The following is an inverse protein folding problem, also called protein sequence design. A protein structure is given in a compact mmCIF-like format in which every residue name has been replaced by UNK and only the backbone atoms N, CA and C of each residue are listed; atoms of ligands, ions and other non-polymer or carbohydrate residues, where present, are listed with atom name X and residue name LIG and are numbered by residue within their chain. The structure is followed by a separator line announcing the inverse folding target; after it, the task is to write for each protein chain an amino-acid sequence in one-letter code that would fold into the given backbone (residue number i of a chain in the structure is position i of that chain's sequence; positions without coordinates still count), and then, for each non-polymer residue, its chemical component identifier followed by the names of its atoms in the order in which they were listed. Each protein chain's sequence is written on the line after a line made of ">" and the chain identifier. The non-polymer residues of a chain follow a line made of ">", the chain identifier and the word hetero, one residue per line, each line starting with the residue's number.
data_IF_727212011733
#
_entry.id   IF_727212011733
#
_cell.length_a   1.000
_cell.length_b   1.000
_cell.length_c   1.000
_cell.angle_alpha   90.00
_cell.angle_beta   90.00
_cell.angle_gamma   90.00
#
_symmetry.space_group_name_H-M   'P 1'
#
loop_
_entity.id
_entity.type
_entity.pdbx_description
1 polymer ?
#
# COMPACT_ATOMS: atom_id res chain seq x y z
N UNK A 1 0.72 3.40 -14.65
CA UNK A 1 1.32 3.19 -13.33
C UNK A 1 0.80 4.12 -12.28
N UNK A 2 0.80 5.04 -12.11
CA UNK A 2 0.67 6.24 -11.40
C UNK A 2 1.34 5.78 -9.99
N UNK A 3 2.64 5.59 -10.13
CA UNK A 3 3.74 4.95 -9.39
C UNK A 3 4.29 6.20 -8.86
N UNK A 4 4.54 6.44 -7.27
CA UNK A 4 5.42 7.50 -6.50
C UNK A 4 5.60 6.78 -4.93
N UNK A 5 6.78 7.34 -4.75
CA UNK A 5 7.68 7.07 -3.28
C UNK A 5 6.59 7.94 -2.11
N UNK A 6 6.32 7.13 -1.63
CA UNK A 6 5.86 7.87 0.02
C UNK A 6 7.07 8.04 0.89
N UNK A 7 8.04 6.87 1.12
CA UNK A 7 9.12 6.70 1.86
C UNK A 7 10.21 6.61 0.61
N UNK A 8 10.94 7.12 0.17
CA UNK A 8 12.17 7.16 -0.82
C UNK A 8 12.71 5.69 -0.50
N UNK A 9 12.74 5.21 -1.31
CA UNK A 9 13.61 3.68 -1.58
C UNK A 9 12.84 2.33 -0.36
N UNK A 10 11.47 2.54 -0.16
CA UNK A 10 11.26 2.01 0.51
C UNK A 10 9.80 1.50 0.70
N UNK A 11 8.84 2.72 0.39
CA UNK A 11 7.73 1.86 0.08
C UNK A 11 6.81 3.61 -0.78
N UNK A 12 6.35 2.26 -1.82
CA UNK A 12 5.70 3.21 -2.70
C UNK A 12 4.39 2.98 -2.91
N UNK A 13 3.00 4.03 -3.57
CA UNK A 13 1.71 3.88 -4.21
C UNK A 13 2.20 3.70 -5.84
N UNK A 14 1.33 2.46 -6.58
CA UNK A 14 0.78 2.41 -8.00
C UNK A 14 -0.43 1.89 -8.27
N UNK A 15 -0.56 2.15 -9.60
CA UNK A 15 -1.71 1.18 -10.14
C UNK A 15 -1.17 0.15 -10.21
N UNK A 16 -2.24 -0.89 -10.34
CA UNK A 16 -2.14 -2.36 -10.05
C UNK A 16 -1.26 -3.06 -11.48
N UNK A 17 -0.44 -3.62 -11.35
CA UNK A 17 0.18 -4.20 -12.53
C UNK A 17 -0.96 -5.42 -13.51
N UNK A 18 -0.61 -4.45 -14.93
CA UNK A 18 -1.83 -5.42 -15.69
C UNK A 18 -0.72 -6.33 -16.63
N UNK A 19 0.23 -6.34 -17.06
CA UNK A 19 0.89 -6.68 -17.02
C UNK A 19 2.40 -7.41 -17.18
N UNK A 20 3.39 -7.92 -17.67
CA UNK A 20 4.66 -8.25 -17.52
C UNK A 20 5.51 -7.16 -17.75
N UNK A 21 4.99 -5.91 -18.73
CA UNK A 21 5.85 -4.28 -18.48
C UNK A 21 5.57 -3.56 -17.49
N UNK A 22 4.63 -4.09 -16.89
CA UNK A 22 4.01 -3.06 -15.43
C UNK A 22 5.19 -3.48 -14.34
N UNK A 23 5.58 -5.15 -14.30
CA UNK A 23 6.21 -5.97 -13.41
C UNK A 23 7.42 -5.24 -13.75
N UNK A 24 8.43 -5.38 -14.83
CA UNK A 24 9.45 -4.53 -15.02
C UNK A 24 9.54 -3.31 -14.88
N UNK A 25 8.69 -2.83 -15.25
CA UNK A 25 8.94 -0.96 -14.64
C UNK A 25 8.53 -1.21 -12.76
N UNK A 26 8.08 -1.44 -12.45
CA UNK A 26 8.08 -1.41 -10.95
C UNK A 26 9.90 -2.25 -10.26
N UNK A 27 10.31 -3.82 -11.12
CA UNK A 27 11.49 -3.42 -10.54
C UNK A 27 12.19 -2.67 -11.30
N UNK A 28 12.16 -1.81 -12.17
CA UNK A 28 13.16 -1.24 -12.99
C UNK A 28 13.28 -0.01 -11.46
N UNK A 29 12.21 0.49 -10.90
CA UNK A 29 11.91 1.14 -10.39
C UNK A 29 12.87 1.10 -8.80
N UNK A 30 13.22 -0.25 -8.91
CA UNK A 30 13.60 -0.58 -7.31
C UNK A 30 12.89 -1.83 -6.31
N UNK A 31 11.49 -1.77 -6.98
CA UNK A 31 10.36 -2.07 -6.15
C UNK A 31 10.75 -4.30 -6.15
N UNK A 32 10.96 -4.47 -5.07
CA UNK A 32 10.98 -5.91 -4.31
C UNK A 32 10.01 -6.79 -4.03
N UNK A 33 9.13 -6.06 -3.32
CA UNK A 33 7.74 -6.66 -3.21
C UNK A 33 6.16 -5.77 -4.10
N UNK A 34 5.41 -6.19 -3.66
CA UNK A 34 3.98 -5.57 -4.32
C UNK A 34 2.76 -6.24 -3.44
N UNK A 35 2.09 -5.14 -2.94
CA UNK A 35 0.83 -5.32 -2.00
C UNK A 35 -0.58 -5.26 -3.40
N UNK A 36 -0.93 -6.24 -4.04
CA UNK A 36 -2.08 -6.25 -4.84
C UNK A 36 -3.62 -5.96 -4.01
N UNK A 37 -4.12 -5.05 -4.37
CA UNK A 37 -6.16 -5.77 -3.69
C UNK A 37 -6.78 -5.48 -4.90
N UNK A 38 -6.28 -5.47 -5.83
CA UNK A 38 -7.35 -5.57 -7.27
C UNK A 38 -7.54 -6.83 -7.87
N UNK A 39 -8.73 -7.58 -8.02
CA UNK A 39 -8.71 -8.76 -8.98
C UNK A 39 -8.13 -8.68 -10.50
N UNK A 40 -7.84 -8.09 -11.04
CA UNK A 40 -7.92 -7.90 -12.72
C UNK A 40 -6.59 -7.23 -12.31
N UNK A 41 -5.17 -7.72 -12.12
CA UNK A 41 -4.09 -7.82 -11.72
C UNK A 41 -3.68 -9.01 -12.56
N UNK A 42 -1.91 -9.21 -12.77
CA UNK A 42 -1.05 -9.83 -12.82
C UNK A 42 -0.36 -10.36 -11.46
N UNK A 43 -0.20 -11.92 -10.83
CA UNK A 43 0.94 -11.99 -9.75
C UNK A 43 2.30 -11.42 -10.17
N UNK A 44 2.53 -10.50 -9.12
CA UNK A 44 3.88 -10.02 -8.82
C UNK A 44 4.91 -10.69 -9.39
N UNK A 45 4.87 -11.95 -8.68
CA UNK A 45 5.72 -13.30 -9.19
C UNK A 45 5.58 -13.67 -10.47
N UNK A 46 4.82 -13.33 -11.24
CA UNK A 46 4.49 -13.89 -12.52
C UNK A 46 6.02 -13.22 -13.74
N UNK A 47 6.84 -14.10 -14.09
CA UNK A 47 8.03 -13.91 -14.51
C UNK A 47 9.66 -14.72 -14.02
N UNK A 48 10.59 -14.32 -14.96
CA UNK A 48 11.75 -15.33 -14.90
C UNK A 48 12.82 -14.23 -14.42
N UNK A 49 12.58 -13.18 -13.65
CA UNK A 49 13.93 -12.59 -13.07
C UNK A 49 13.52 -11.62 -11.82
N UNK A 50 14.58 -11.87 -10.91
CA UNK A 50 14.37 -11.96 -9.73
C UNK A 50 13.07 -11.74 -9.07
N UNK A 51 11.87 -12.11 -9.12
CA UNK A 51 10.83 -12.49 -8.78
C UNK A 51 10.49 -11.40 -7.39
N UNK A 52 9.08 -10.54 -7.85
CA UNK A 52 9.11 -9.90 -6.65
C UNK A 52 7.91 -10.34 -6.21
N UNK A 53 8.44 -10.12 -4.90
CA UNK A 53 7.06 -10.82 -3.91
C UNK A 53 5.87 -10.56 -4.16
N UNK A 54 4.96 -11.78 -4.10
CA UNK A 54 3.83 -11.19 -4.09
C UNK A 54 2.60 -11.25 -3.15
N UNK A 55 2.25 -10.41 -2.90
CA UNK A 55 0.90 -10.02 -1.68
C UNK A 55 0.02 -9.67 -2.12
N UNK A 56 -1.31 -10.59 -2.57
CA UNK A 56 -2.97 -10.11 -2.97
C UNK A 56 -3.50 -10.05 -1.40
N UNK A 57 -4.09 -8.99 -1.65
CA UNK A 57 -5.05 -9.66 -0.35
C UNK A 57 -6.49 -8.40 -0.51
N UNK A 58 -6.99 -9.22 -1.51
CA UNK A 58 -8.28 -8.63 -2.33
C UNK A 58 -9.38 -7.80 -1.38
N UNK A 59 -9.60 -6.88 -2.48
CA UNK A 59 -10.49 -5.99 -1.21
C UNK A 59 -11.41 -5.11 -2.59
N UNK A 60 -12.44 -5.07 -1.93
CA UNK A 60 -13.81 -5.02 -2.81
C UNK A 60 -13.68 -3.37 -3.50
N UNK A 61 -13.99 -3.37 -4.49
CA UNK A 61 -13.69 -1.85 -4.98
C UNK A 61 -14.98 -0.53 -4.40
N UNK A 62 -14.40 0.47 -4.51
CA UNK A 62 -15.13 1.84 -3.24
C UNK A 62 -14.90 1.32 -1.90
N UNK A 63 -14.82 -0.11 -1.30
CA UNK A 63 -14.54 -0.55 -0.02
C UNK A 63 -13.11 0.50 0.78
N UNK A 64 -13.13 0.43 1.97
CA UNK A 64 -12.01 0.92 2.46
C UNK A 64 -11.47 -0.81 2.93
N UNK A 65 -9.97 -1.16 3.07
CA UNK A 65 -9.90 -2.67 3.50
C UNK A 65 -10.04 -2.82 4.65
N UNK A 66 -10.78 -3.81 5.25
CA UNK A 66 -10.77 -3.99 6.54
C UNK A 66 -9.68 -3.86 7.67
N UNK A 67 -9.75 -3.70 8.96
CA UNK A 67 -8.88 -3.93 9.56
C UNK A 67 -7.87 -4.36 9.91
N UNK A 68 -8.33 -6.20 9.75
CA UNK A 68 -7.51 -6.80 9.71
C UNK A 68 -6.77 -7.18 8.56
N UNK A 69 -7.19 -6.93 7.74
CA UNK A 69 -6.34 -6.87 5.73
C UNK A 69 -5.20 -5.89 5.74
N UNK A 70 -5.50 -4.74 6.65
CA UNK A 70 -4.39 -3.05 7.15
C UNK A 70 -3.54 -3.84 7.62
N UNK A 71 -3.83 -4.19 9.40
CA UNK A 71 -2.86 -5.41 9.68
C UNK A 71 -1.86 -6.58 8.76
N UNK A 72 -2.69 -7.14 8.51
CA UNK A 72 -1.67 -7.94 7.36
C UNK A 72 -1.12 -7.49 6.79
N UNK A 73 -1.48 -6.45 6.12
CA UNK A 73 -0.53 -5.52 4.93
C UNK A 73 0.57 -4.36 5.51
N UNK A 74 0.47 -4.13 6.77
CA UNK A 74 1.49 -3.58 7.81
C UNK A 74 2.29 -4.07 7.67
N UNK A 75 2.71 -5.29 8.33
CA UNK A 75 3.05 -6.47 8.69
C UNK A 75 3.99 -6.79 7.76
N UNK A 76 3.20 -7.61 6.62
CA UNK A 76 4.12 -7.40 5.31
C UNK A 76 4.81 -6.11 4.96
N UNK A 77 4.32 -5.26 5.29
CA UNK A 77 5.57 -4.15 4.35
C UNK A 77 6.99 -3.88 5.55
N UNK A 78 6.74 -4.11 7.17
CA UNK A 78 7.84 -4.31 7.72
C UNK A 78 8.38 -5.11 7.77
N UNK A 79 8.21 -6.24 7.60
CA UNK A 79 9.13 -7.54 7.15
C UNK A 79 9.40 -7.21 5.35
N UNK A 80 9.52 -6.46 4.17
CA UNK A 80 9.81 -6.67 3.66
C UNK A 80 10.91 -5.55 3.34
N UNK A 81 10.64 -4.30 4.09
CA UNK A 81 11.40 -3.26 4.94
C UNK A 81 12.66 -3.69 5.39
N UNK A 82 12.16 -4.74 6.56
CA UNK A 82 13.29 -5.21 6.72
C UNK A 82 14.10 -5.98 6.44
N UNK A 83 14.31 -6.37 5.25
CA UNK A 83 14.75 -7.40 4.35
C UNK A 83 15.30 -6.66 3.36
N UNK A 84 15.39 -4.99 3.46
CA UNK A 84 15.68 -4.45 2.80
C UNK A 84 14.99 -4.64 0.91
N UNK A 85 13.63 -5.05 1.03
CA UNK A 85 13.02 -5.32 -0.29
C UNK A 85 12.09 -4.09 0.00
N UNK A 86 12.00 -2.69 -0.67
CA UNK A 86 11.21 -1.38 -1.26
C UNK A 86 9.53 -1.99 -1.61
N UNK A 87 8.83 -1.95 -1.22
CA UNK A 87 7.24 -2.16 -1.08
C UNK A 87 6.36 -1.55 -1.85
N UNK A 88 5.66 -1.65 -3.31
CA UNK A 88 4.98 -0.72 -3.58
C UNK A 88 3.04 -1.41 -3.00
N UNK A 89 2.21 -0.52 -2.53
CA UNK A 89 0.75 -1.01 -2.67
C UNK A 89 0.48 -0.53 -3.62
N UNK A 90 -0.69 -1.36 -4.13
CA UNK A 90 -1.30 -1.06 -5.72
C UNK A 90 -3.16 -1.63 -5.32
N UNK A 91 -4.04 -0.92 -6.14
CA UNK A 91 -5.04 -1.61 -6.08
C UNK A 91 -5.96 -1.17 -7.61
N UNK A 92 -6.93 -0.75 -8.03
CA UNK A 92 -7.04 -0.55 -9.19
C UNK A 92 -6.04 0.94 -9.84
N UNK A 93 -7.18 2.26 -9.75
CA UNK A 93 -6.15 3.03 -9.90
C UNK A 93 -4.44 3.64 -9.22
N UNK A 94 -4.66 3.00 -7.89
CA UNK A 94 -3.60 3.54 -7.40
C UNK A 94 -3.50 4.79 -6.38
N UNK A 95 -5.04 4.78 -5.71
CA UNK A 95 -5.94 6.26 -5.11
C UNK A 95 -6.10 5.82 -4.13
N UNK A 96 -7.58 5.50 -4.06
CA UNK A 96 -8.03 5.14 -2.72
C UNK A 96 -7.70 4.28 -1.95
N UNK A 97 -8.03 3.37 -1.90
CA UNK A 97 -7.88 1.94 -1.37
C UNK A 97 -6.22 1.50 -1.22
N UNK A 98 -5.31 2.10 -1.75
CA UNK A 98 -3.85 2.24 -2.07
C UNK A 98 -3.29 3.53 -1.42
N UNK A 99 -4.06 4.97 -1.21
CA UNK A 99 -3.83 5.55 0.03
C UNK A 99 -4.45 5.79 1.55
N UNK A 100 -4.95 4.65 1.60
CA UNK A 100 -5.62 4.32 2.83
C UNK A 100 -4.52 3.42 3.64
N UNK A 101 -4.29 2.40 2.77
CA UNK A 101 -3.01 1.48 3.16
C UNK A 101 -1.54 2.38 3.67
N UNK A 102 -1.28 3.05 2.83
CA UNK A 102 -0.12 3.69 3.18
C UNK A 102 -0.22 4.65 3.96
N UNK A 103 -1.23 5.53 4.34
CA UNK A 103 -1.90 6.43 5.33
C UNK A 103 -2.00 5.37 6.64
N UNK A 104 -2.41 4.51 7.10
CA UNK A 104 -2.10 3.42 8.22
C UNK A 104 -0.73 2.81 8.33
N UNK A 105 0.15 2.91 7.40
CA UNK A 105 1.52 2.81 7.40
C UNK A 105 2.62 3.96 8.36
N UNK A 106 1.96 5.02 7.93
CA UNK A 106 2.61 6.75 8.25
C UNK A 106 2.10 6.51 10.06
N UNK A 107 0.38 6.26 10.34
CA UNK A 107 0.53 5.97 11.27
C UNK A 107 0.71 4.63 12.11
N UNK A 108 1.15 3.68 11.49
CA UNK A 108 2.06 2.66 12.10
C UNK A 108 3.24 3.04 12.53
N UNK A 109 4.11 4.08 11.50
CA UNK A 109 5.25 4.63 12.10
C UNK A 109 5.13 5.63 12.86
N UNK A 110 4.25 6.20 13.40
CA UNK A 110 3.70 6.99 14.41
C UNK A 110 3.39 8.44 13.98
N UNK A 111 2.97 8.69 12.93
CA UNK A 111 2.55 9.31 12.32
C UNK A 111 0.58 9.77 12.97
N UNK A 112 0.07 11.01 13.61
CA UNK A 112 -1.14 11.52 13.52
C UNK A 112 -2.42 10.82 12.22
N UNK A 113 -3.15 10.16 12.60
CA UNK A 113 -3.91 9.85 11.29
C UNK A 113 -4.37 11.00 10.51
N UNK A 114 -4.56 11.84 10.98
CA UNK A 114 -4.86 13.35 10.16
C UNK A 114 -3.88 14.06 9.65
N UNK A 115 -2.53 13.97 9.86
CA UNK A 115 -1.26 14.44 9.35
C UNK A 115 -1.17 13.23 8.20
N UNK A 116 -0.91 12.15 8.50
CA UNK A 116 -0.80 10.93 7.69
C UNK A 116 -1.96 11.13 6.53
N UNK A 117 -3.03 11.51 6.28
CA UNK A 117 -3.65 11.62 5.34
C UNK A 117 -3.31 12.33 4.74
N UNK A 118 -2.82 14.08 5.68
CA UNK A 118 -2.89 14.84 4.94
C UNK A 118 -1.60 14.61 3.77
N UNK A 119 -0.59 13.95 4.50
CA UNK A 119 0.54 14.03 3.74
C UNK A 119 0.56 13.09 2.81
N UNK A 120 -0.23 11.81 2.86
CA UNK A 120 -0.78 11.17 1.25
C UNK A 120 -1.42 12.17 0.35
N UNK A 121 -2.30 12.56 0.97
CA UNK A 121 -2.52 13.39 -0.36
C UNK A 121 -2.03 14.76 -1.29
N UNK A 122 -1.21 15.11 -0.24
CA UNK A 122 -0.40 15.82 -1.11
C UNK A 122 1.15 15.59 -1.79
N UNK A 123 1.56 14.11 -1.27
CA UNK A 123 2.32 13.42 -2.06
C UNK A 123 2.05 12.99 -3.51
N UNK A 124 0.49 12.20 -3.27
CA UNK A 124 -0.37 11.74 -4.30
C UNK A 124 -1.87 12.28 -3.98
N UNK A 125 -1.72 13.11 -4.89
CA UNK A 125 -3.65 13.97 -4.79
C UNK A 125 -4.70 13.23 -5.60
N UNK A 126 -5.56 13.34 -4.70
CA UNK A 126 -6.90 12.66 -5.15
C UNK A 126 -7.10 11.45 -3.81
N UNK A 127 -6.10 10.94 -3.46
CA UNK A 127 -5.50 9.86 -2.73
C UNK A 127 -6.75 9.86 -1.36
N UNK A 128 -7.26 8.67 -1.04
CA UNK A 128 -8.40 8.94 -0.09
C UNK A 128 -9.79 9.00 0.27
N UNK A 129 -10.52 8.30 -0.84
CA UNK A 129 -11.42 9.35 -2.32
C UNK A 129 -12.99 9.20 -0.70
N UNK A 130 -12.53 8.56 0.12
CA UNK A 130 -14.15 8.36 0.84
C UNK A 130 -13.96 8.14 1.84
N UNK A 131 -15.07 9.18 2.55
CA UNK A 131 -15.06 9.36 3.92
C UNK A 131 -15.09 7.80 4.95
N UNK A 132 -15.49 6.87 4.58
CA UNK A 132 -15.13 5.41 4.42
C UNK A 132 -13.80 5.28 4.89
N UNK A 133 -12.71 5.62 3.87
CA UNK A 133 -11.33 5.43 3.91
C UNK A 133 -10.80 6.16 4.89
N UNK A 134 -11.25 7.25 5.42
CA UNK A 134 -10.69 8.32 6.08
C UNK A 134 -11.10 7.77 7.34
N UNK A 135 -12.08 7.38 7.35
CA UNK A 135 -12.72 6.86 8.70
C UNK A 135 -12.05 5.32 9.12
N UNK A 136 -11.24 4.22 8.15
CA UNK A 136 -10.56 3.28 8.77
C UNK A 136 -8.92 3.68 8.73
N UNK A 137 -8.89 4.76 8.37
CA UNK A 137 -7.18 5.48 8.88
C UNK A 137 -7.09 5.81 10.62
N UNK A 138 -8.24 6.53 10.76
CA UNK A 138 -8.94 6.47 12.30
C UNK A 138 -9.08 5.45 12.89
N UNK A 139 -9.84 4.48 12.69
CA UNK A 139 -10.03 3.09 13.29
C UNK A 139 -8.87 2.21 13.56
N UNK A 140 -7.95 2.30 12.76
CA UNK A 140 -6.91 1.62 12.94
C UNK A 140 -6.02 2.05 14.02
N UNK A 141 -5.52 3.59 13.61
CA UNK A 141 -4.73 4.80 14.64
C UNK A 141 -5.02 3.87 16.14
N UNK A 142 -6.82 4.03 16.49
CA UNK A 142 -7.48 4.12 17.76
C UNK A 142 -7.30 2.31 18.14
N UNK A 143 -6.62 1.92 17.31
CA UNK A 143 -6.42 0.08 17.23
C UNK A 143 -5.23 -0.20 17.81
N UNK A 144 -4.06 0.49 17.04
CA UNK A 144 -2.86 0.42 17.47
C UNK A 144 -2.48 1.44 18.44
N UNK A 145 -2.82 2.02 18.85
CA UNK A 145 -2.68 2.74 20.33
C UNK A 145 -3.31 2.10 21.54
N UNK A 146 -4.18 0.90 21.08
CA UNK A 146 -4.61 -0.27 22.42
C UNK A 146 -3.50 -0.67 23.14
N UNK A 147 -3.76 -1.19 24.42
CA UNK A 147 -2.54 -1.29 25.24
C UNK A 147 -1.65 -2.28 25.30
N UNK A 148 -0.71 -1.37 24.68
CA UNK A 148 0.84 -2.43 24.75
C UNK A 148 0.59 -3.46 25.85
N UNK A 149 0.63 -5.00 25.33
CA UNK A 149 1.65 -5.93 25.71
C UNK A 149 3.01 -5.75 25.82
#
# INVERSE_FOLDING_TARGET
>A
MNFGWVLKDELAGSEGPASLHDLSFLHGQGVRAVIRMEEQTIPADSGNKPALVDFFVPVPDFAPPRIEQIQQMIEFIDQQIGEQKPVVVSCHAGVGRTGTVLACYLVHRGEEPTEAITRIRRLRPGSIETAAQQAAVHQYAARAQGPGN
#
